data_IF_402956314402
#
_entry.id   IF_402956314402
#
_cell.length_a   1.000
_cell.length_b   1.000
_cell.length_c   1.000
_cell.angle_alpha   90.00
_cell.angle_beta   90.00
_cell.angle_gamma   90.00
#
_symmetry.space_group_name_H-M   'P 1'
#
loop_
_entity.id
_entity.type
_entity.pdbx_description
1 polymer ?
#
# COMPACT_ATOMS: atom_id res chain seq x y z
N UNK A 1 -78.05 -12.65 60.60
CA UNK A 1 -76.92 -11.86 60.98
C UNK A 1 -77.18 -10.73 61.57
N UNK A 2 -76.99 -10.52 63.11
CA UNK A 2 -77.13 -9.87 64.02
C UNK A 2 -76.80 -8.48 63.67
N UNK A 3 -77.32 -7.19 63.69
CA UNK A 3 -77.00 -5.93 63.25
C UNK A 3 -75.56 -5.38 63.82
N UNK A 4 -75.02 -6.01 65.19
CA UNK A 4 -73.46 -5.74 65.63
C UNK A 4 -72.53 -6.41 64.45
N UNK A 5 -73.13 -7.52 63.91
CA UNK A 5 -72.06 -8.33 63.19
C UNK A 5 -71.46 -7.49 62.28
N UNK A 6 -72.63 -6.72 61.38
CA UNK A 6 -72.88 -6.00 60.37
C UNK A 6 -71.74 -4.35 60.56
N UNK A 7 -71.74 -3.88 61.64
CA UNK A 7 -71.20 -2.59 62.38
C UNK A 7 -70.04 -3.06 62.99
N UNK A 8 -69.67 -4.18 63.17
CA UNK A 8 -67.97 -4.61 62.70
C UNK A 8 -67.77 -4.65 61.61
N UNK A 9 -68.03 -5.44 61.36
CA UNK A 9 -67.43 -5.84 59.79
C UNK A 9 -67.53 -4.36 58.60
N UNK A 10 -68.25 -3.33 58.91
CA UNK A 10 -67.98 -2.34 58.39
C UNK A 10 -66.83 -1.44 58.94
N UNK A 11 -66.63 -1.52 60.34
CA UNK A 11 -65.82 -0.81 61.15
C UNK A 11 -64.33 -1.44 60.69
N UNK A 12 -63.82 -2.78 60.76
CA UNK A 12 -63.18 -3.23 59.87
C UNK A 12 -62.56 -3.43 59.00
N UNK A 13 -63.87 -3.03 58.35
CA UNK A 13 -63.65 -2.46 56.27
C UNK A 13 -63.17 -0.96 56.09
N UNK A 14 -63.21 -0.12 57.24
CA UNK A 14 -62.51 1.13 57.61
C UNK A 14 -61.34 1.37 57.87
N UNK A 15 -61.20 0.18 58.81
CA UNK A 15 -59.54 0.08 58.89
C UNK A 15 -58.94 -0.48 58.32
N UNK A 16 -59.22 -1.00 57.25
CA UNK A 16 -58.63 -1.69 56.33
C UNK A 16 -58.43 -0.33 54.95
N UNK A 17 -59.07 0.22 54.39
CA UNK A 17 -59.10 1.60 54.00
C UNK A 17 -58.26 1.78 54.41
N UNK A 18 -58.15 2.57 55.40
CA UNK A 18 -57.19 3.56 55.84
C UNK A 18 -55.35 2.62 56.19
N UNK A 19 -55.55 1.88 56.24
CA UNK A 19 -54.45 1.05 55.65
C UNK A 19 -54.34 0.97 54.53
N UNK A 20 -54.88 0.79 53.57
CA UNK A 20 -54.49 1.09 52.14
C UNK A 20 -54.10 2.40 51.69
N UNK A 21 -54.73 3.14 52.10
CA UNK A 21 -54.73 4.57 52.32
C UNK A 21 -53.17 5.10 51.94
N UNK A 22 -52.91 4.40 53.59
CA UNK A 22 -51.26 4.90 54.11
C UNK A 22 -50.26 4.41 53.09
N UNK A 23 -50.46 2.71 53.03
CA UNK A 23 -49.67 1.92 52.25
C UNK A 23 -49.40 2.59 50.77
N UNK A 24 -50.79 3.15 50.10
CA UNK A 24 -50.48 4.19 48.78
C UNK A 24 -49.40 5.24 49.18
N UNK A 25 -49.72 6.18 50.26
CA UNK A 25 -49.23 7.34 50.41
C UNK A 25 -47.64 6.90 50.25
N UNK A 26 -47.52 5.69 51.08
CA UNK A 26 -45.69 5.41 51.93
C UNK A 26 -44.83 5.01 50.50
N UNK A 27 -45.71 4.38 49.60
CA UNK A 27 -45.12 3.90 47.88
C UNK A 27 -45.14 4.80 47.46
N UNK A 28 -46.02 6.27 47.24
CA UNK A 28 -45.23 7.20 46.65
C UNK A 28 -44.79 7.90 46.66
N UNK A 29 -44.64 8.28 48.33
CA UNK A 29 -43.12 9.08 48.99
C UNK A 29 -41.99 7.87 48.19
N UNK A 30 -41.24 6.99 48.56
CA UNK A 30 -40.57 6.03 48.34
C UNK A 30 -40.55 5.78 46.88
N UNK A 31 -41.41 6.36 46.40
CA UNK A 31 -41.22 6.55 44.28
C UNK A 31 -40.49 7.86 44.46
N UNK A 32 -41.19 8.72 45.00
CA UNK A 32 -41.29 10.29 44.61
C UNK A 32 -38.81 10.19 44.90
N UNK A 33 -38.84 9.54 46.73
CA UNK A 33 -37.27 9.83 47.05
C UNK A 33 -36.35 8.86 46.10
N UNK A 34 -37.12 7.94 45.50
CA UNK A 34 -36.35 7.16 44.58
C UNK A 34 -35.97 8.13 43.05
N UNK A 35 -36.93 8.77 42.58
CA UNK A 35 -36.23 9.45 41.53
C UNK A 35 -35.84 10.76 41.77
N UNK A 36 -36.04 11.41 42.81
CA UNK A 36 -35.28 12.37 43.54
C UNK A 36 -33.82 12.36 43.06
N UNK A 37 -33.48 10.72 43.67
CA UNK A 37 -32.28 10.52 44.10
C UNK A 37 -31.30 10.32 42.74
N UNK A 38 -32.33 9.17 41.57
CA UNK A 38 -31.92 9.39 40.18
C UNK A 38 -31.29 10.78 39.33
N UNK A 39 -32.43 11.71 39.66
CA UNK A 39 -32.04 13.30 39.27
C UNK A 39 -31.08 13.43 39.57
N UNK A 40 -30.61 13.61 41.10
CA UNK A 40 -29.30 14.02 41.70
C UNK A 40 -28.15 13.14 41.08
N UNK A 41 -28.05 11.93 41.12
CA UNK A 41 -27.06 10.95 40.58
C UNK A 41 -26.83 11.25 38.99
N UNK A 42 -28.08 11.96 38.39
CA UNK A 42 -27.80 12.45 36.59
C UNK A 42 -26.90 13.65 36.95
N UNK A 43 -27.39 14.50 37.55
CA UNK A 43 -27.19 15.66 37.37
C UNK A 43 -25.39 15.91 38.19
N UNK A 44 -24.85 14.62 38.96
CA UNK A 44 -23.90 14.51 39.48
C UNK A 44 -23.02 13.50 38.19
N UNK A 45 -23.37 13.64 37.26
CA UNK A 45 -22.66 12.45 36.50
C UNK A 45 -22.18 11.16 36.53
N UNK A 46 -23.70 10.36 37.92
CA UNK A 46 -23.04 9.35 38.85
C UNK A 46 -23.88 8.20 38.15
N UNK A 47 -24.92 8.39 37.64
CA UNK A 47 -25.94 7.52 36.97
C UNK A 47 -25.15 6.51 36.50
N UNK A 48 -25.42 4.63 36.66
CA UNK A 48 -24.64 3.70 35.96
C UNK A 48 -25.35 3.82 34.98
N UNK A 49 -26.04 3.94 34.05
CA UNK A 49 -26.50 3.34 32.86
C UNK A 49 -25.85 4.58 31.96
N UNK A 50 -25.37 6.18 32.61
CA UNK A 50 -25.02 7.12 32.17
C UNK A 50 -23.57 6.81 31.90
N UNK A 51 -22.68 6.66 33.11
CA UNK A 51 -21.51 6.32 32.83
C UNK A 51 -21.40 4.88 31.95
N UNK A 52 -21.85 3.80 31.84
CA UNK A 52 -21.73 2.78 30.76
C UNK A 52 -21.67 3.41 29.60
N UNK A 53 -22.56 4.12 29.56
CA UNK A 53 -23.08 5.15 27.82
C UNK A 53 -21.41 5.71 27.35
N UNK A 54 -21.61 6.32 28.45
CA UNK A 54 -19.80 7.63 28.18
C UNK A 54 -18.85 6.13 27.72
N UNK A 55 -18.63 5.30 28.53
CA UNK A 55 -17.68 4.34 28.34
C UNK A 55 -17.58 3.71 26.97
N UNK A 56 -18.99 3.46 26.65
CA UNK A 56 -19.28 2.81 25.35
C UNK A 56 -18.61 3.32 24.19
N UNK A 57 -19.07 4.95 24.47
CA UNK A 57 -18.82 5.86 23.54
C UNK A 57 -17.14 6.42 23.52
N UNK A 58 -16.47 6.43 24.51
CA UNK A 58 -15.28 6.37 24.43
C UNK A 58 -14.19 5.25 24.09
N UNK A 59 -14.27 3.93 24.21
CA UNK A 59 -14.17 2.69 23.42
C UNK A 59 -14.66 2.71 22.16
N UNK A 60 -15.30 3.58 21.79
CA UNK A 60 -16.22 3.55 20.09
C UNK A 60 -14.77 4.60 19.48
N UNK A 61 -14.42 6.04 20.11
CA UNK A 61 -13.66 6.62 19.80
C UNK A 61 -12.69 6.63 19.83
N UNK A 62 -11.89 5.87 20.89
CA UNK A 62 -10.47 5.48 21.29
C UNK A 62 -10.38 4.17 19.58
N UNK A 63 -10.80 3.28 19.45
CA UNK A 63 -11.10 2.49 18.44
C UNK A 63 -11.17 3.44 17.03
N UNK A 64 -11.43 4.45 16.45
CA UNK A 64 -11.80 5.45 15.66
C UNK A 64 -10.40 5.74 15.35
N UNK A 65 -9.60 6.39 16.53
CA UNK A 65 -8.28 6.65 16.42
C UNK A 65 -7.54 5.91 16.36
N UNK A 66 -7.80 4.64 16.89
CA UNK A 66 -6.25 3.92 16.16
C UNK A 66 -6.86 3.53 15.23
N UNK A 67 -7.75 2.98 14.24
CA UNK A 67 -8.17 2.87 12.80
C UNK A 67 -7.60 3.57 12.05
N UNK A 68 -7.99 4.87 12.28
CA UNK A 68 -7.33 6.34 11.91
C UNK A 68 -5.40 6.01 11.72
N UNK A 69 -5.18 6.52 12.77
CA UNK A 69 -3.78 6.41 12.83
C UNK A 69 -2.96 5.06 11.98
N UNK A 70 -3.82 3.61 12.31
CA UNK A 70 -3.18 2.46 11.52
C UNK A 70 -3.12 2.87 9.85
N UNK A 71 -4.66 3.05 9.21
CA UNK A 71 -4.90 3.71 7.86
C UNK A 71 -3.81 4.44 7.56
N UNK A 72 -3.64 5.76 8.35
CA UNK A 72 -2.31 6.76 7.89
C UNK A 72 -1.02 5.90 7.64
N UNK A 73 -0.69 5.18 8.61
CA UNK A 73 0.65 4.32 8.42
C UNK A 73 0.87 3.62 7.94
N UNK A 74 -0.22 2.75 6.97
CA UNK A 74 -0.23 2.14 6.12
C UNK A 74 -0.30 2.80 4.63
N UNK A 75 -1.48 3.89 4.39
CA UNK A 75 -1.10 4.89 3.43
C UNK A 75 0.12 5.71 3.43
N UNK A 76 0.98 5.63 3.70
CA UNK A 76 2.61 6.24 4.18
C UNK A 76 3.30 5.42 3.95
N UNK A 77 3.28 4.01 4.39
CA UNK A 77 3.87 2.87 3.78
C UNK A 77 3.90 2.70 2.36
N UNK A 78 2.27 2.53 1.88
CA UNK A 78 2.32 2.33 -0.05
C UNK A 78 3.06 3.31 -0.62
N UNK A 79 2.48 4.87 -0.08
CA UNK A 79 3.60 6.17 -0.95
C UNK A 79 5.01 5.89 -0.77
N UNK A 80 5.36 5.60 0.30
CA UNK A 80 7.12 4.96 0.45
C UNK A 80 7.34 4.14 -0.27
N UNK A 81 7.33 2.97 -0.58
CA UNK A 81 7.27 1.95 -1.47
C UNK A 81 6.84 1.94 -2.92
N UNK A 82 5.75 3.04 -3.15
CA UNK A 82 5.35 3.24 -4.60
C UNK A 82 6.84 4.07 -4.97
N UNK A 83 7.12 5.38 -4.16
CA UNK A 83 8.63 6.07 -4.46
C UNK A 83 9.84 5.43 -4.97
N UNK A 84 9.63 4.09 -3.90
CA UNK A 84 10.95 3.53 -4.65
C UNK A 84 11.45 2.74 -5.48
N UNK A 85 10.27 1.99 -5.76
CA UNK A 85 10.19 1.41 -7.38
C UNK A 85 9.59 2.33 -8.13
N UNK A 86 9.48 3.69 -8.32
CA UNK A 86 9.39 4.55 -9.39
C UNK A 86 11.00 4.76 -9.36
N UNK A 87 11.61 5.22 -8.20
CA UNK A 87 12.86 5.78 -8.58
C UNK A 87 13.85 4.40 -9.00
N UNK A 88 14.02 3.34 -8.84
CA UNK A 88 14.56 2.04 -8.95
C UNK A 88 14.12 2.25 -10.98
N UNK A 89 12.87 2.36 -10.91
CA UNK A 89 12.50 1.83 -12.44
C UNK A 89 13.05 3.46 -13.05
N UNK A 90 12.57 4.46 -12.50
CA UNK A 90 13.43 5.69 -13.33
C UNK A 90 14.86 4.70 -14.10
N UNK A 91 15.98 4.90 -12.91
CA UNK A 91 17.02 4.64 -12.65
C UNK A 91 17.93 3.81 -13.75
N UNK A 92 16.83 2.22 -13.32
CA UNK A 92 17.45 1.01 -14.72
C UNK A 92 17.14 1.58 -16.09
N UNK A 93 16.00 2.36 -16.19
CA UNK A 93 14.90 3.55 -17.89
C UNK A 93 16.62 4.21 -18.14
N UNK A 94 17.21 5.00 -17.05
CA UNK A 94 18.02 5.75 -17.48
C UNK A 94 19.77 5.01 -18.41
N UNK A 95 19.65 3.66 -16.88
CA UNK A 95 20.74 3.13 -17.30
C UNK A 95 20.94 2.42 -18.53
N UNK A 96 19.93 1.87 -19.02
CA UNK A 96 19.60 1.33 -20.45
C UNK A 96 19.57 2.14 -21.52
N UNK A 97 19.07 3.31 -21.62
CA UNK A 97 19.09 4.34 -22.75
C UNK A 97 21.15 4.78 -22.63
N UNK A 98 21.66 4.74 -21.65
CA UNK A 98 23.30 4.87 -21.42
C UNK A 98 23.72 4.03 -22.12
N UNK A 99 23.62 2.80 -21.37
CA UNK A 99 24.09 1.37 -22.10
C UNK A 99 23.80 1.22 -23.82
N UNK A 100 22.74 1.55 -24.13
CA UNK A 100 22.25 1.83 -25.76
C UNK A 100 22.97 2.66 -26.06
N UNK A 101 23.18 4.00 -26.01
CA UNK A 101 23.84 5.17 -27.24
C UNK A 101 25.42 4.13 -26.71
N UNK A 102 25.97 3.85 -25.53
CA UNK A 102 27.56 3.09 -25.51
C UNK A 102 27.66 2.31 -26.99
N UNK A 103 26.26 1.33 -26.74
CA UNK A 103 26.36 0.37 -27.85
C UNK A 103 26.58 0.52 -29.08
N UNK A 104 25.77 1.75 -29.15
CA UNK A 104 25.23 2.25 -30.56
C UNK A 104 26.64 3.22 -30.87
N UNK A 105 27.23 3.99 -30.33
CA UNK A 105 28.99 4.40 -30.38
C UNK A 105 30.38 3.62 -30.82
N UNK A 106 29.80 2.19 -29.94
CA UNK A 106 30.94 1.24 -30.24
C UNK A 106 30.76 0.64 -31.60
N UNK A 107 29.44 0.62 -31.88
CA UNK A 107 29.22 -0.25 -33.44
C UNK A 107 29.56 0.86 -33.95
N UNK A 108 29.34 1.87 -34.05
CA UNK A 108 29.54 3.28 -34.94
C UNK A 108 31.26 3.05 -35.74
N UNK A 109 32.05 3.06 -34.13
CA UNK A 109 33.92 2.98 -34.18
C UNK A 109 33.99 1.78 -34.69
N UNK A 110 33.09 0.64 -34.44
CA UNK A 110 33.81 -0.66 -34.99
C UNK A 110 33.73 -0.77 -36.73
N UNK A 111 32.37 -0.25 -37.12
CA UNK A 111 32.39 -0.10 -38.30
C UNK A 111 33.13 1.24 -39.29
N UNK A 112 33.21 1.93 -38.55
CA UNK A 112 34.59 2.94 -38.96
C UNK A 112 35.99 2.11 -39.58
N UNK A 113 35.97 1.60 -38.81
CA UNK A 113 37.35 1.07 -37.86
C UNK A 113 37.54 -0.22 -39.12
N UNK A 114 36.28 -1.08 -39.32
CA UNK A 114 36.19 -2.06 -40.96
C UNK A 114 36.58 -1.22 -42.34
N UNK A 115 35.78 -0.27 -42.11
CA UNK A 115 35.43 0.85 -43.86
C UNK A 115 37.31 0.93 -44.03
N UNK A 116 37.96 1.51 -42.86
CA UNK A 116 39.25 1.76 -42.68
C UNK A 116 40.58 1.04 -43.38
N UNK A 117 40.07 -0.58 -42.77
CA UNK A 117 40.95 -1.55 -43.08
C UNK A 117 40.21 -2.42 -44.69
N UNK A 118 39.27 -2.39 -45.09
CA UNK A 118 38.89 -2.31 -46.64
C UNK A 118 39.10 -1.59 -47.20
N UNK A 119 39.37 -0.30 -47.11
CA UNK A 119 40.12 0.87 -47.89
C UNK A 119 41.42 0.74 -47.79
N UNK A 120 42.33 0.69 -47.03
CA UNK A 120 43.66 0.33 -46.60
C UNK A 120 43.63 -0.97 -47.69
N UNK A 121 43.28 -2.23 -47.54
CA UNK A 121 43.52 -3.30 -47.85
C UNK A 121 42.98 -3.20 -49.87
N UNK A 122 42.33 -2.31 -50.21
CA UNK A 122 42.01 -1.68 -51.80
C UNK A 122 43.32 -1.10 -52.30
N UNK A 123 43.33 -0.31 -51.18
CA UNK A 123 44.57 0.94 -51.75
C UNK A 123 45.97 -0.30 -51.72
N UNK A 124 46.24 -1.06 -51.02
CA UNK A 124 47.63 -2.08 -51.30
C UNK A 124 47.58 -2.97 -52.77
N UNK A 125 46.35 -3.20 -52.63
CA UNK A 125 46.24 -4.09 -54.11
C UNK A 125 46.28 -2.95 -55.21
N UNK A 126 45.68 -2.45 -55.05
CA UNK A 126 45.95 -1.70 -56.16
C UNK A 126 47.42 -0.66 -56.11
N UNK A 127 48.55 -0.66 -55.02
CA UNK A 127 49.23 -0.08 -55.63
C UNK A 127 50.12 -1.45 -55.83
N UNK A 128 50.28 -2.61 -55.91
CA UNK A 128 51.04 -3.70 -56.35
C UNK A 128 50.41 -4.26 -57.67
N UNK A 129 49.15 -3.85 -58.13
CA UNK A 129 48.76 -3.66 -59.22
C UNK A 129 49.71 -2.74 -59.99
N UNK A 130 49.76 -1.41 -59.30
CA UNK A 130 50.67 -0.65 -60.68
C UNK A 130 51.85 -0.54 -60.49
N UNK A 131 52.49 -1.45 -59.79
CA UNK A 131 53.91 -1.85 -59.34
C UNK A 131 54.43 -3.34 -59.75
N UNK A 132 53.67 -4.02 -60.27
CA UNK A 132 53.62 -5.18 -60.78
C UNK A 132 53.27 -4.96 -62.33
N UNK A 133 52.62 -4.38 -62.83
CA UNK A 133 52.12 -4.70 -64.02
C UNK A 133 50.71 -5.64 -64.11
N UNK A 134 50.34 -6.12 -62.72
CA UNK A 134 49.70 -7.56 -63.14
C UNK A 134 48.14 -6.78 -62.95
N UNK A 135 47.23 -7.08 -63.78
CA UNK A 135 46.06 -6.84 -63.23
C UNK A 135 45.58 -8.48 -62.50
N UNK A 136 44.63 -8.51 -61.55
CA UNK A 136 44.60 -9.43 -60.71
C UNK A 136 42.71 -10.17 -61.04
N UNK A 137 43.01 -11.16 -61.93
CA UNK A 137 42.12 -11.94 -62.30
C UNK A 137 41.23 -12.17 -61.00
N UNK A 138 40.30 -12.45 -61.19
CA UNK A 138 39.05 -13.17 -60.15
C UNK A 138 38.53 -12.86 -59.00
N UNK A 139 37.13 -11.84 -59.41
CA UNK A 139 36.69 -11.70 -58.20
C UNK A 139 36.03 -12.88 -56.83
N UNK A 140 36.04 -13.90 -57.42
CA UNK A 140 35.45 -15.28 -56.72
C UNK A 140 36.53 -15.89 -55.23
N UNK A 141 37.69 -16.13 -55.36
CA UNK A 141 38.47 -16.62 -54.61
C UNK A 141 38.73 -15.94 -53.23
N UNK A 142 38.71 -14.90 -53.34
CA UNK A 142 39.37 -13.37 -51.59
C UNK A 142 37.86 -13.64 -51.25
N UNK A 143 36.82 -13.83 -51.10
CA UNK A 143 35.07 -14.19 -50.14
C UNK A 143 35.38 -15.65 -49.38
N UNK A 144 36.04 -16.60 -49.79
CA UNK A 144 36.21 -17.62 -48.53
C UNK A 144 37.34 -17.37 -47.48
N UNK A 145 38.77 -17.04 -47.85
CA UNK A 145 39.34 -16.20 -47.16
C UNK A 145 38.71 -15.13 -45.82
N UNK A 146 38.36 -14.07 -46.77
CA UNK A 146 37.92 -13.33 -45.62
C UNK A 146 36.49 -13.89 -44.97
N UNK A 147 35.40 -14.89 -44.85
CA UNK A 147 34.82 -15.42 -44.33
C UNK A 147 35.47 -16.10 -43.06
N UNK A 148 37.08 -17.11 -43.59
CA UNK A 148 37.45 -17.73 -42.52
C UNK A 148 38.05 -16.63 -41.12
N UNK A 149 38.43 -15.69 -41.77
CA UNK A 149 39.11 -14.25 -41.05
C UNK A 149 37.72 -14.38 -39.89
N UNK A 150 37.06 -13.84 -40.59
CA UNK A 150 35.96 -12.85 -39.88
C UNK A 150 35.38 -13.94 -38.58
N UNK A 151 35.10 -15.22 -39.11
CA UNK A 151 35.25 -16.46 -38.56
C UNK A 151 35.87 -16.83 -36.81
N UNK A 152 37.13 -16.71 -37.49
CA UNK A 152 38.42 -16.66 -36.64
C UNK A 152 38.54 -15.37 -35.06
N UNK A 153 37.88 -13.91 -35.94
CA UNK A 153 38.16 -12.86 -35.06
C UNK A 153 36.00 -12.81 -34.33
N UNK A 154 35.34 -13.23 -34.72
CA UNK A 154 33.87 -13.96 -33.85
C UNK A 154 34.53 -15.26 -33.04
N UNK A 155 35.09 -16.00 -33.20
CA UNK A 155 35.64 -16.56 -32.11
C UNK A 155 36.72 -16.53 -30.92
N UNK A 156 37.54 -15.49 -31.04
CA UNK A 156 38.12 -14.72 -30.13
C UNK A 156 37.31 -14.12 -29.11
N UNK A 157 36.42 -13.31 -30.05
CA UNK A 157 35.63 -12.17 -29.13
C UNK A 157 34.67 -12.68 -27.90
N UNK A 158 33.96 -14.43 -28.02
CA UNK A 158 34.01 -15.08 -27.57
C UNK A 158 34.86 -15.87 -26.16
N UNK A 159 36.03 -16.05 -25.88
CA UNK A 159 36.54 -16.65 -25.06
C UNK A 159 37.55 -15.62 -24.23
N UNK A 160 37.47 -14.49 -24.40
CA UNK A 160 37.89 -13.41 -23.35
C UNK A 160 36.85 -12.77 -22.23
N UNK A 161 36.46 -13.60 -21.48
CA UNK A 161 35.68 -13.63 -20.34
C UNK A 161 36.07 -14.76 -19.22
#
# INVERSE_FOLDING_TARGET
MTDHQRKQALEEMKNIEIDFAKLREKIYQEKMDELDNEIEMIKNNQHPDFVESIKKLEAKKDERIRMANAWKRYQLQCIDNQFRIYYKELDSSRQSKINLSRKDLIEEVQNNRWKIYKDKRKIELNNLASSSGYEPSNKYKKRKTSKSEVSLLKSMRMSGK
#
